data_IF_794447354066
#
_entry.id   IF_794447354066
#
_cell.length_a   1.000
_cell.length_b   1.000
_cell.length_c   1.000
_cell.angle_alpha   90.00
_cell.angle_beta   90.00
_cell.angle_gamma   90.00
#
_symmetry.space_group_name_H-M   'P 1'
#
loop_
_entity.id
_entity.type
_entity.pdbx_description
1 polymer ?
#
# COMPACT_ATOMS: atom_id res chain seq x y z
N UNK A 1 -1.85 40.24 -14.02
CA UNK A 1 -1.09 39.87 -13.33
C UNK A 1 -1.95 38.38 -12.75
N UNK A 2 -0.96 37.38 -12.88
CA UNK A 2 -1.59 36.30 -12.77
C UNK A 2 -1.74 35.81 -10.89
N UNK A 3 -3.16 35.68 -10.24
CA UNK A 3 -2.87 34.99 -9.44
C UNK A 3 -2.94 33.84 -9.05
N UNK A 4 -1.47 33.16 -8.72
CA UNK A 4 -1.78 31.92 -8.60
C UNK A 4 -1.61 31.63 -6.71
N UNK A 5 -1.75 30.46 -6.32
CA UNK A 5 -1.33 30.18 -5.04
C UNK A 5 -0.61 28.97 -5.13
N UNK A 6 0.37 28.37 -3.87
CA UNK A 6 1.55 27.66 -4.10
C UNK A 6 0.81 26.42 -2.77
N UNK A 7 1.15 25.09 -3.17
CA UNK A 7 0.94 24.23 -1.89
C UNK A 7 1.65 23.34 -2.04
N UNK A 8 2.31 22.76 -1.12
CA UNK A 8 3.30 21.69 -1.28
C UNK A 8 2.71 20.12 -0.03
N UNK A 9 2.59 19.13 -0.17
CA UNK A 9 1.91 18.08 0.23
C UNK A 9 3.18 17.03 0.14
N UNK A 10 3.09 16.69 1.19
CA UNK A 10 3.71 15.46 1.64
C UNK A 10 3.29 13.71 1.59
N UNK A 11 3.96 13.24 0.92
CA UNK A 11 3.30 11.69 1.28
C UNK A 11 4.58 10.61 1.19
N UNK A 12 3.23 9.80 2.42
CA UNK A 12 4.74 8.25 2.57
C UNK A 12 4.11 7.53 1.55
N UNK A 13 4.38 6.50 0.62
CA UNK A 13 4.05 5.14 0.39
C UNK A 13 4.49 4.31 1.33
N UNK A 14 3.74 3.34 1.69
CA UNK A 14 4.16 1.96 2.11
C UNK A 14 3.98 0.55 1.12
N UNK A 15 5.39 -0.10 0.74
CA UNK A 15 5.33 -0.75 -0.40
C UNK A 15 5.74 -2.62 0.34
N UNK A 16 4.95 -3.44 0.24
CA UNK A 16 5.57 -4.98 0.56
C UNK A 16 5.61 -5.32 -0.67
N UNK A 17 7.15 -5.89 -0.83
CA UNK A 17 7.20 -6.52 -1.97
C UNK A 17 7.42 -8.28 -1.57
N UNK A 18 6.67 -9.11 -2.47
CA UNK A 18 6.61 -10.36 -2.11
C UNK A 18 7.40 -11.24 -3.55
N UNK A 19 8.11 -11.68 -3.47
CA UNK A 19 9.16 -12.32 -4.87
C UNK A 19 8.06 -13.08 -5.30
N UNK A 20 8.40 -13.04 -7.03
CA UNK A 20 7.47 -13.79 -7.64
C UNK A 20 8.32 -14.21 -8.78
N UNK A 21 9.76 -14.45 -8.92
CA UNK A 21 10.43 -15.05 -10.26
C UNK A 21 9.98 -16.33 -10.71
N UNK A 22 10.60 -16.23 -12.22
CA UNK A 22 10.22 -17.18 -12.97
C UNK A 22 10.71 -18.45 -12.74
N UNK A 23 10.34 -19.62 -13.18
CA UNK A 23 9.02 -19.77 -13.83
C UNK A 23 7.51 -19.56 -12.88
N UNK A 24 7.62 -19.77 -11.35
CA UNK A 24 6.69 -20.25 -10.60
C UNK A 24 6.19 -19.39 -9.85
N UNK A 25 6.18 -17.75 -10.46
CA UNK A 25 5.72 -16.85 -9.17
C UNK A 25 5.60 -16.55 -7.78
N UNK A 26 4.61 -16.17 -7.22
CA UNK A 26 4.68 -16.33 -6.04
C UNK A 26 4.03 -16.56 -5.27
N UNK A 27 3.88 -17.84 -4.16
CA UNK A 27 3.19 -18.50 -3.88
C UNK A 27 2.04 -17.72 -2.99
N UNK A 28 0.75 -18.33 -3.34
CA UNK A 28 -0.50 -17.27 -2.76
C UNK A 28 -0.82 -17.30 -0.86
N UNK A 29 0.25 -18.28 -0.77
CA UNK A 29 0.65 -18.19 1.01
C UNK A 29 1.41 -16.66 1.29
N UNK A 30 2.51 -16.48 0.62
CA UNK A 30 3.16 -15.67 0.95
C UNK A 30 2.56 -13.77 0.18
N UNK A 31 1.70 -13.91 -0.39
CA UNK A 31 0.98 -13.38 -0.85
C UNK A 31 0.39 -12.86 0.51
N UNK A 32 -0.59 -13.39 0.91
CA UNK A 32 -1.62 -13.33 1.98
C UNK A 32 -1.43 -12.41 3.45
N UNK A 33 0.19 -13.10 3.55
CA UNK A 33 1.18 -12.56 5.10
C UNK A 33 1.24 -11.18 4.20
N UNK A 34 1.98 -11.03 3.13
CA UNK A 34 1.74 -9.59 3.25
C UNK A 34 0.25 -8.99 3.11
N UNK A 35 -0.33 -9.33 2.48
CA UNK A 35 -1.51 -8.63 2.80
C UNK A 35 -2.34 -8.40 4.28
N UNK A 36 -1.87 -9.49 5.43
CA UNK A 36 -2.18 -9.31 6.29
C UNK A 36 -1.35 -8.39 7.27
N UNK A 37 -0.44 -8.25 6.86
CA UNK A 37 0.83 -7.23 6.90
C UNK A 37 0.35 -5.50 7.09
N UNK A 38 0.10 -5.59 5.51
CA UNK A 38 0.12 -4.52 4.79
C UNK A 38 -1.57 -3.89 5.48
N UNK A 39 -3.01 -4.51 5.57
CA UNK A 39 -3.76 -4.36 6.43
C UNK A 39 -3.70 -4.43 7.62
N UNK A 40 -2.83 -4.60 8.57
CA UNK A 40 -2.67 -4.55 9.67
C UNK A 40 -2.06 -2.51 9.63
N UNK A 41 -1.10 -2.68 9.13
CA UNK A 41 -0.44 -1.37 8.98
C UNK A 41 -1.46 -0.11 8.76
N UNK A 42 -2.56 -0.39 7.60
CA UNK A 42 -3.25 0.49 6.99
C UNK A 42 -4.16 0.98 8.56
N UNK A 43 -4.80 -0.28 9.24
CA UNK A 43 -5.49 0.32 10.39
C UNK A 43 -4.63 1.04 11.10
N UNK A 44 -3.71 0.20 11.73
CA UNK A 44 -2.90 1.43 13.22
C UNK A 44 -2.79 2.82 12.29
N UNK A 45 -2.60 2.93 11.26
CA UNK A 45 -2.44 4.29 10.47
C UNK A 45 -3.66 5.53 10.87
N UNK A 46 -4.92 4.98 10.03
CA UNK A 46 -5.61 5.11 10.02
C UNK A 46 -6.75 5.30 12.03
N UNK A 47 -6.51 4.45 13.02
CA UNK A 47 -6.78 4.15 14.16
C UNK A 47 -7.81 3.59 13.84
N UNK A 48 -7.61 2.55 13.31
CA UNK A 48 -8.77 1.69 13.24
C UNK A 48 -8.59 0.08 14.01
N UNK A 49 -10.14 -0.37 14.10
CA UNK A 49 -9.92 -1.42 15.33
C UNK A 49 -9.49 -2.95 14.04
N UNK A 50 -8.79 -3.94 14.78
CA UNK A 50 -7.94 -5.10 13.84
C UNK A 50 -9.42 -5.46 13.16
N UNK A 51 -10.69 -5.72 13.48
CA UNK A 51 -11.50 -6.38 12.56
C UNK A 51 -12.01 -5.46 11.35
N UNK A 52 -11.69 -4.44 11.97
CA UNK A 52 -12.12 -2.97 10.90
C UNK A 52 -12.31 -3.42 9.47
N UNK A 53 -13.54 -3.79 8.93
CA UNK A 53 -13.57 -3.48 6.85
C UNK A 53 -12.58 -2.53 6.45
N UNK A 54 -11.59 -2.79 5.56
CA UNK A 54 -10.94 -2.39 4.71
C UNK A 54 -11.53 -1.42 3.73
N UNK A 55 -11.27 -0.42 3.31
CA UNK A 55 -12.17 -0.50 1.49
C UNK A 55 -11.37 -0.97 0.53
N UNK A 56 -11.85 -1.26 -0.44
CA UNK A 56 -11.59 -2.32 -1.47
C UNK A 56 -10.30 -1.33 -1.94
N UNK A 57 -10.29 -0.40 -2.10
CA UNK A 57 -9.21 1.01 -3.09
C UNK A 57 -8.52 1.14 -2.11
N UNK A 58 -8.35 0.79 -0.90
CA UNK A 58 -7.24 1.25 -0.07
C UNK A 58 -5.47 0.74 -0.24
N UNK A 59 -5.91 -0.59 -0.37
CA UNK A 59 -4.70 -1.66 -0.62
C UNK A 59 -4.42 -1.79 -2.38
N UNK A 60 -3.13 -1.32 -3.50
CA UNK A 60 -3.15 -1.78 -4.23
C UNK A 60 -2.30 -2.89 -4.42
N UNK A 61 -2.49 -3.82 -5.58
CA UNK A 61 -1.37 -4.88 -5.78
C UNK A 61 -0.93 -4.24 -7.28
N UNK A 62 0.62 -4.46 -7.43
CA UNK A 62 1.21 -4.11 -8.30
C UNK A 62 2.10 -5.05 -8.72
N UNK A 63 1.68 -5.59 -10.16
CA UNK A 63 3.06 -6.55 -10.86
C UNK A 63 4.36 -6.21 -11.48
N UNK A 64 5.49 -6.28 -11.16
CA UNK A 64 6.95 -6.01 -11.42
C UNK A 64 7.12 -7.31 -12.10
N UNK A 65 8.80 -7.65 -12.61
CA UNK A 65 8.92 -8.48 -13.20
C UNK A 65 9.36 -9.56 -12.25
N UNK A 66 9.67 -9.27 -11.46
CA UNK A 66 10.17 -10.22 -10.15
C UNK A 66 9.29 -10.79 -9.25
N UNK A 67 8.16 -9.48 -8.85
CA UNK A 67 7.43 -9.37 -7.73
C UNK A 67 6.28 -9.09 -7.84
N UNK A 68 5.08 -9.39 -6.77
CA UNK A 68 4.20 -8.76 -6.38
C UNK A 68 4.11 -7.38 -4.86
N UNK A 69 4.07 -6.45 -5.55
CA UNK A 69 3.98 -5.38 -4.70
C UNK A 69 2.39 -4.94 -4.08
N UNK A 70 2.34 -4.70 -2.75
CA UNK A 70 1.40 -4.59 -2.06
C UNK A 70 2.02 -3.23 -1.41
N UNK A 71 1.24 -2.08 -2.27
CA UNK A 71 1.41 -0.59 -1.32
C UNK A 71 0.30 0.35 -1.24
N UNK A 72 -0.12 1.21 -0.25
CA UNK A 72 -1.02 2.55 -0.17
C UNK A 72 0.14 3.39 0.41
N UNK A 73 -0.57 4.83 0.08
CA UNK A 73 -0.15 6.32 0.41
C UNK A 73 -0.79 6.38 1.65
N UNK A 74 0.25 7.38 2.32
CA UNK A 74 -0.46 8.23 3.26
C UNK A 74 -0.13 9.80 2.71
N UNK A 75 -0.84 10.52 2.79
CA UNK A 75 -0.85 12.17 2.42
C UNK A 75 -0.52 12.64 4.05
N UNK A 76 0.56 13.26 4.56
CA UNK A 76 0.27 13.85 5.44
C UNK A 76 0.42 15.51 5.18
N UNK A 77 -0.61 15.73 5.30
CA UNK A 77 -1.33 17.62 5.13
C UNK A 77 -0.15 18.49 6.12
N UNK A 78 0.66 18.70 5.89
CA UNK A 78 1.82 19.90 6.54
C UNK A 78 1.02 21.04 7.32
#
# INVERSE_FOLDING_TARGET
MATFTTRTVTSTRHEWIVPAAEPWGAPAEEVSKAWAVAAARYREAHGLPEDAAIPGNALTFHVTDDAIVISYTIEEAA
#
